data_IF_417924908419
#
_entry.id   IF_417924908419
#
_cell.length_a   1.000
_cell.length_b   1.000
_cell.length_c   1.000
_cell.angle_alpha   90.00
_cell.angle_beta   90.00
_cell.angle_gamma   90.00
#
_symmetry.space_group_name_H-M   'P 1'
#
loop_
_entity.id
_entity.type
_entity.pdbx_description
1 polymer ?
#
# COMPACT_ATOMS: atom_id res chain seq x y z
N UNK A 1 36.02 51.78 9.93
CA UNK A 1 35.57 50.80 10.44
C UNK A 1 33.70 50.26 10.32
N UNK A 2 33.16 51.14 10.43
CA UNK A 2 31.35 50.74 10.10
C UNK A 2 31.48 49.86 9.33
N UNK A 3 31.92 50.34 7.78
CA UNK A 3 31.19 49.88 6.88
C UNK A 3 31.90 48.40 6.72
N UNK A 4 32.90 48.58 7.07
CA UNK A 4 33.83 46.81 6.80
C UNK A 4 32.74 46.06 7.86
N UNK A 5 32.38 46.26 8.88
CA UNK A 5 31.12 44.96 9.74
C UNK A 5 29.90 44.93 9.09
N UNK A 6 29.33 45.90 8.04
CA UNK A 6 28.35 45.90 7.77
C UNK A 6 28.58 44.78 6.09
N UNK A 7 29.21 44.83 6.05
CA UNK A 7 29.59 43.85 4.28
C UNK A 7 30.04 42.70 5.45
N UNK A 8 30.97 42.33 5.94
CA UNK A 8 30.74 40.95 7.19
C UNK A 8 29.48 40.29 7.05
N UNK A 9 28.29 41.40 7.91
CA UNK A 9 27.02 41.01 8.38
C UNK A 9 26.20 40.69 6.74
N UNK A 10 26.61 41.13 5.92
CA UNK A 10 25.68 40.72 4.98
C UNK A 10 26.26 39.59 4.11
N UNK A 11 27.83 39.35 3.94
CA UNK A 11 28.70 37.91 3.27
C UNK A 11 27.99 37.08 4.43
N UNK A 12 27.65 37.22 5.36
CA UNK A 12 27.41 35.93 6.35
C UNK A 12 25.84 34.95 6.41
N UNK A 13 25.08 36.07 5.56
CA UNK A 13 23.40 35.97 5.63
C UNK A 13 23.86 34.71 4.02
N UNK A 14 24.43 34.84 3.13
CA UNK A 14 24.60 34.13 2.00
C UNK A 14 25.07 32.93 2.39
N UNK A 15 25.81 32.78 3.19
CA UNK A 15 26.18 31.19 3.46
C UNK A 15 24.91 29.97 4.01
N UNK A 16 24.13 30.55 5.02
CA UNK A 16 23.05 30.09 5.49
C UNK A 16 21.95 29.48 4.50
N UNK A 17 22.70 28.62 3.59
CA UNK A 17 21.65 27.72 2.74
C UNK A 17 20.73 27.00 4.08
N UNK A 18 19.53 27.22 3.98
CA UNK A 18 18.22 26.44 4.78
C UNK A 18 19.19 24.80 4.40
N UNK A 19 19.67 23.80 4.83
CA UNK A 19 18.97 22.51 4.69
C UNK A 19 17.82 22.51 5.41
N UNK A 20 16.68 22.50 3.88
CA UNK A 20 15.42 21.86 4.33
C UNK A 20 15.50 20.59 4.11
N UNK A 21 15.27 20.18 4.98
CA UNK A 21 15.27 18.19 4.99
C UNK A 21 14.13 17.90 3.59
N UNK A 22 14.40 17.69 2.61
CA UNK A 22 13.16 17.25 1.69
C UNK A 22 12.88 16.06 2.64
N UNK A 23 11.30 16.87 3.01
CA UNK A 23 10.79 15.65 3.80
C UNK A 23 10.51 14.58 2.70
N UNK A 24 10.31 13.26 3.59
CA UNK A 24 10.47 12.25 2.37
C UNK A 24 9.23 12.37 2.45
N UNK A 25 8.47 12.96 1.31
CA UNK A 25 6.82 12.96 1.14
C UNK A 25 6.41 11.76 1.23
N UNK A 26 6.33 10.48 2.06
CA UNK A 26 5.95 9.39 2.31
C UNK A 26 4.43 9.93 3.38
N UNK A 27 3.36 10.41 2.37
CA UNK A 27 2.06 10.40 2.38
C UNK A 27 1.78 9.69 3.58
N UNK A 28 1.40 10.72 4.75
CA UNK A 28 0.98 10.63 5.54
C UNK A 28 -0.47 9.80 5.63
N UNK A 29 -0.63 8.29 6.19
CA UNK A 29 -1.95 8.17 6.82
C UNK A 29 -2.95 8.80 7.38
N UNK A 30 -4.15 8.86 6.86
CA UNK A 30 -4.82 7.81 6.17
C UNK A 30 -4.21 7.62 4.51
N UNK A 31 -4.55 6.78 3.40
CA UNK A 31 -3.54 7.00 2.15
C UNK A 31 -5.13 5.49 1.92
N UNK A 32 -5.40 6.24 0.60
CA UNK A 32 -6.12 5.83 -0.44
C UNK A 32 -5.53 5.60 -1.77
N UNK A 33 -5.65 4.06 -2.31
CA UNK A 33 -5.37 3.94 -3.95
C UNK A 33 -5.84 2.79 -4.83
N UNK A 34 -6.40 3.06 -5.89
CA UNK A 34 -6.48 2.31 -6.60
C UNK A 34 -6.04 1.21 -7.40
N UNK A 35 -5.84 -0.07 -7.22
CA UNK A 35 -5.05 -1.17 -7.52
C UNK A 35 -5.95 -1.47 -8.93
N UNK A 36 -4.29 -1.63 -9.83
CA UNK A 36 -4.55 -1.89 -11.18
C UNK A 36 -4.58 -3.18 -11.45
N UNK A 37 -5.17 -3.68 -12.60
CA UNK A 37 -4.94 -5.21 -13.17
C UNK A 37 -3.26 -5.10 -14.50
N UNK A 38 -2.52 -6.17 -13.55
CA UNK A 38 -1.29 -6.12 -13.97
C UNK A 38 -1.14 -6.67 -15.36
N UNK A 39 -1.94 -7.63 -16.05
CA UNK A 39 -2.17 -8.04 -17.13
C UNK A 39 -3.17 -7.51 -17.73
N UNK A 40 -3.13 -7.17 -19.25
CA UNK A 40 -3.59 -6.72 -20.29
C UNK A 40 -4.59 -7.66 -20.28
N UNK A 41 -5.76 -8.16 -20.35
CA UNK A 41 -6.69 -8.90 -19.99
C UNK A 41 -7.69 -8.75 -18.95
N UNK A 42 -8.04 -8.36 -18.65
CA UNK A 42 -9.24 -8.05 -17.81
C UNK A 42 -9.58 -6.45 -17.21
N UNK A 43 -9.56 -5.99 -18.34
CA UNK A 43 -10.28 -4.55 -18.30
C UNK A 43 -10.95 -3.87 -17.39
N UNK A 44 -12.07 -4.53 -16.56
CA UNK A 44 -13.10 -4.02 -15.56
C UNK A 44 -12.37 -4.59 -13.85
N UNK A 45 -11.43 -5.45 -13.91
CA UNK A 45 -10.89 -5.93 -12.53
C UNK A 45 -9.96 -4.53 -11.88
N UNK A 46 -10.56 -4.10 -11.03
CA UNK A 46 -10.11 -3.07 -10.24
C UNK A 46 -10.33 -3.34 -8.61
N UNK A 47 -9.03 -2.61 -7.81
CA UNK A 47 -9.60 -2.91 -6.35
C UNK A 47 -9.13 -1.83 -6.02
N UNK A 48 -9.18 -1.09 -4.56
CA UNK A 48 -8.89 -0.54 -3.97
C UNK A 48 -8.51 -0.86 -2.53
N UNK A 49 -7.46 0.46 -2.04
CA UNK A 49 -6.97 0.02 -1.23
C UNK A 49 -6.65 1.10 0.02
N UNK A 50 -7.40 0.64 1.07
CA UNK A 50 -7.45 1.87 2.11
C UNK A 50 -6.15 1.29 3.39
N UNK A 51 -5.87 2.50 3.99
CA UNK A 51 -4.33 2.43 4.66
C UNK A 51 -4.66 3.36 5.68
N UNK A 52 -4.38 3.25 6.96
CA UNK A 52 -4.93 4.31 8.19
C UNK A 52 -3.98 3.38 9.30
N UNK A 53 -4.20 4.48 10.35
CA UNK A 53 -3.55 3.98 12.38
C UNK A 53 -4.89 3.44 12.22
N UNK A 54 -5.19 2.77 13.04
CA UNK A 54 -6.14 2.37 14.05
C UNK A 54 -6.05 1.98 15.34
N UNK A 55 -6.28 1.94 16.43
CA UNK A 55 -6.65 1.83 18.14
C UNK A 55 -7.17 1.14 18.37
N UNK A 56 -7.15 -0.40 18.44
CA UNK A 56 -8.21 -1.71 18.60
C UNK A 56 -8.09 -1.84 19.99
N UNK A 57 -6.58 -1.65 20.60
CA UNK A 57 -6.49 -2.59 21.82
C UNK A 57 -5.86 -0.84 22.58
N UNK A 58 -5.36 -1.19 24.23
CA UNK A 58 -4.75 -0.24 24.32
C UNK A 58 -3.71 0.08 24.61
N UNK A 59 -2.77 -0.70 23.44
CA UNK A 59 -1.24 -0.71 23.16
C UNK A 59 -1.43 0.97 22.11
N UNK A 60 -0.41 0.80 21.81
CA UNK A 60 -0.03 2.05 20.16
C UNK A 60 -0.79 1.57 18.94
N UNK A 61 -1.13 2.81 18.31
CA UNK A 61 -1.67 2.39 17.52
C UNK A 61 -0.89 1.79 16.07
N UNK A 62 -1.92 0.84 15.43
CA UNK A 62 -1.53 -0.07 14.33
C UNK A 62 -1.81 0.63 13.25
N UNK A 63 -1.13 0.08 12.05
CA UNK A 63 -1.36 0.23 10.68
C UNK A 63 -2.21 -0.90 10.04
N UNK A 64 -3.60 -0.69 9.76
CA UNK A 64 -4.57 -1.66 8.56
C UNK A 64 -4.35 -1.13 7.25
N UNK A 65 -4.64 -2.07 7.03
CA UNK A 65 -4.33 -1.97 5.56
C UNK A 65 -6.23 -3.21 5.14
N UNK A 66 -6.84 -1.76 4.56
CA UNK A 66 -8.29 -3.21 3.64
C UNK A 66 -7.54 -2.95 2.34
N UNK A 67 -8.43 -4.03 1.78
CA UNK A 67 -8.37 -4.27 0.49
C UNK A 67 -9.82 -4.77 -0.14
N UNK A 68 -10.67 -3.49 -1.01
CA UNK A 68 -11.93 -3.83 -1.98
C UNK A 68 -11.41 -4.27 -3.32
N UNK A 69 -11.75 -5.53 -3.64
CA UNK A 69 -11.50 -5.84 -5.31
C UNK A 69 -13.32 -5.98 -5.85
N UNK A 70 -13.23 -5.82 -7.46
CA UNK A 70 -14.24 -6.42 -7.78
C UNK A 70 -13.89 -6.62 -9.48
N UNK A 71 -15.07 -7.53 -9.87
CA UNK A 71 -14.42 -7.33 -11.40
C UNK A 71 -13.47 -8.56 -11.38
N UNK A 72 -13.05 -9.34 -10.89
CA UNK A 72 -12.07 -10.06 -10.98
C UNK A 72 -12.35 -11.18 -11.47
N UNK A 73 -11.37 -12.24 -12.58
CA UNK A 73 -11.76 -13.62 -12.93
C UNK A 73 -11.93 -14.59 -11.81
N UNK A 74 -12.32 -15.89 -11.63
CA UNK A 74 -12.23 -16.54 -10.75
C UNK A 74 -10.95 -17.22 -10.54
N UNK A 75 -10.32 -17.25 -9.49
CA UNK A 75 -9.18 -17.59 -9.08
C UNK A 75 -8.79 -18.56 -10.10
N UNK A 76 -9.66 -20.02 -9.97
CA UNK A 76 -8.70 -21.00 -11.31
C UNK A 76 -8.42 -20.79 -12.82
N UNK A 77 -9.16 -19.62 -12.97
CA UNK A 77 -8.57 -19.26 -13.79
C UNK A 77 -7.04 -18.59 -13.97
N UNK A 78 -6.49 -18.70 -12.81
CA UNK A 78 -4.79 -18.79 -12.45
C UNK A 78 -3.95 -19.62 -12.49
N UNK A 79 -4.74 -21.08 -12.30
CA UNK A 79 -4.38 -22.14 -11.99
C UNK A 79 -5.15 -23.37 -11.55
N UNK A 80 -4.91 -24.06 -10.20
CA UNK A 80 -4.99 -24.63 -8.88
C UNK A 80 -5.21 -23.99 -7.96
N UNK A 81 -5.76 -22.38 -7.99
CA UNK A 81 -6.36 -21.84 -6.58
C UNK A 81 -7.86 -21.36 -6.67
N UNK A 82 -8.51 -20.90 -5.52
CA UNK A 82 -9.89 -21.01 -5.22
C UNK A 82 -10.12 -19.75 -4.51
N UNK A 83 -8.88 -19.04 -3.86
CA UNK A 83 -9.35 -17.47 -3.51
C UNK A 83 -8.95 -16.91 -3.47
N UNK A 84 -8.84 -15.64 -3.85
CA UNK A 84 -8.20 -14.14 -3.67
C UNK A 84 -7.62 -14.00 -2.13
N UNK A 85 -6.30 -13.66 -2.23
CA UNK A 85 -5.68 -12.90 -1.38
C UNK A 85 -5.67 -11.40 -0.77
N UNK A 86 -5.16 -10.91 -0.25
CA UNK A 86 -4.70 -8.85 0.11
C UNK A 86 -2.54 -10.00 -0.01
N UNK A 87 -1.67 -9.35 -0.56
CA UNK A 87 -0.45 -9.19 -0.25
C UNK A 87 -0.01 -7.96 -0.38
N UNK A 88 0.37 -7.50 1.03
CA UNK A 88 1.25 -6.43 1.28
C UNK A 88 2.64 -6.44 1.57
N UNK A 89 3.22 -6.10 0.84
CA UNK A 89 4.99 -6.48 1.04
C UNK A 89 6.16 -5.29 1.45
N UNK A 90 7.00 -4.82 2.04
CA UNK A 90 8.16 -4.20 1.40
C UNK A 90 9.43 -5.32 0.81
N UNK A 91 9.84 -4.81 -0.16
CA UNK A 91 10.51 -5.52 -0.69
C UNK A 91 11.69 -6.09 0.05
N UNK A 92 12.23 -7.32 0.40
CA UNK A 92 13.30 -8.00 0.73
C UNK A 92 13.49 -7.46 1.97
N UNK A 93 12.25 -6.71 3.04
CA UNK A 93 11.92 -6.83 4.15
C UNK A 93 11.09 -7.97 4.96
N UNK A 94 9.66 -7.13 4.62
CA UNK A 94 8.17 -8.05 5.48
C UNK A 94 7.86 -8.59 4.53
N UNK A 95 6.66 -9.55 4.38
CA UNK A 95 5.15 -9.56 4.00
C UNK A 95 4.12 -10.02 4.72
N UNK A 96 2.99 -9.18 4.40
CA UNK A 96 1.69 -9.58 5.12
C UNK A 96 0.72 -10.09 4.12
N UNK A 97 0.44 -11.30 4.60
CA UNK A 97 -0.64 -11.90 3.43
C UNK A 97 -2.17 -12.13 4.28
N UNK A 98 -2.98 -11.96 3.60
CA UNK A 98 -4.71 -11.78 4.30
C UNK A 98 -5.56 -12.59 3.47
N UNK A 99 -6.60 -12.96 4.05
CA UNK A 99 -7.52 -13.64 2.85
C UNK A 99 -8.82 -12.41 2.34
N UNK A 100 -8.87 -12.50 1.22
CA UNK A 100 -9.98 -11.78 0.80
C UNK A 100 -11.28 -13.15 1.22
N UNK A 101 -12.46 -12.56 1.19
CA UNK A 101 -13.98 -13.27 1.02
C UNK A 101 -14.95 -12.79 0.47
N UNK A 102 -14.94 -13.36 -0.59
CA UNK A 102 -16.51 -13.09 -1.42
C UNK A 102 -17.65 -12.26 -0.76
N UNK A 103 -17.89 -11.27 -1.52
CA UNK A 103 -19.52 -11.40 -1.13
C UNK A 103 -20.53 -12.08 -1.53
N UNK A 104 -21.57 -12.14 -1.16
CA UNK A 104 -22.71 -13.14 -1.52
C UNK A 104 -23.17 -13.42 -2.57
N UNK A 105 -22.55 -12.41 -3.98
CA UNK A 105 -23.55 -12.07 -4.95
C UNK A 105 -22.90 -13.44 -6.16
N UNK A 106 -23.60 -14.02 -6.63
CA UNK A 106 -23.35 -15.33 -7.29
C UNK A 106 -22.11 -15.21 -8.86
N UNK A 107 -22.44 -14.22 -9.53
CA UNK A 107 -21.32 -14.32 -10.43
C UNK A 107 -20.07 -13.83 -10.56
N UNK A 108 -20.31 -12.60 -9.86
CA UNK A 108 -19.25 -11.36 -9.91
C UNK A 108 -18.91 -10.75 -8.23
N UNK A 109 -18.96 -11.84 -7.76
CA UNK A 109 -18.65 -11.48 -6.36
C UNK A 109 -17.54 -10.16 -5.82
N UNK A 110 -17.86 -9.09 -5.02
CA UNK A 110 -16.63 -8.70 -4.47
C UNK A 110 -15.76 -9.15 -3.37
N UNK A 111 -14.34 -9.30 -3.45
CA UNK A 111 -13.74 -10.10 -2.89
C UNK A 111 -12.66 -8.59 -1.65
N UNK A 112 -13.59 -8.64 -0.40
CA UNK A 112 -12.45 -7.77 0.89
C UNK A 112 -12.21 -8.69 1.88
N UNK A 113 -11.20 -8.22 2.23
CA UNK A 113 -10.74 -8.50 3.81
C UNK A 113 -9.76 -7.04 4.30
N UNK A 114 -8.83 -7.48 5.62
CA UNK A 114 -7.97 -6.59 6.10
C UNK A 114 -7.48 -7.50 6.98
N UNK A 115 -5.85 -6.84 7.04
CA UNK A 115 -5.41 -6.85 8.46
C UNK A 115 -5.14 -5.00 9.24
N UNK A 116 -5.30 -5.39 10.50
CA UNK A 116 -5.04 -4.29 11.54
C UNK A 116 -3.99 -4.06 12.24
N UNK A 117 -3.57 -5.38 12.35
CA UNK A 117 -2.22 -5.75 13.57
C UNK A 117 -0.57 -5.13 12.59
N UNK A 118 -0.45 -4.20 11.87
CA UNK A 118 1.17 -3.40 11.08
C UNK A 118 1.48 -3.14 12.18
N UNK A 119 3.17 -3.06 12.38
CA UNK A 119 4.01 -2.52 13.07
C UNK A 119 4.70 -1.43 11.72
N UNK A 120 5.27 -2.30 10.90
CA UNK A 120 6.29 -1.57 9.90
C UNK A 120 5.75 -0.19 9.70
N UNK A 121 6.93 0.46 9.77
CA UNK A 121 6.68 1.70 8.85
C UNK A 121 5.86 1.39 7.51
N UNK A 122 4.84 2.20 6.88
CA UNK A 122 4.53 2.06 5.74
C UNK A 122 5.33 2.65 4.69
N UNK A 123 6.46 2.41 4.58
CA UNK A 123 7.54 2.72 3.48
C UNK A 123 7.92 2.14 2.38
N UNK A 124 7.79 2.48 1.06
CA UNK A 124 7.81 1.85 -0.36
C UNK A 124 6.88 0.44 -0.40
N UNK A 125 6.05 0.18 0.41
CA UNK A 125 4.95 -0.80 0.49
C UNK A 125 4.47 -1.37 -1.08
N UNK A 126 4.55 -2.07 -1.41
CA UNK A 126 3.55 -2.68 -2.18
C UNK A 126 2.57 -3.57 -2.14
N UNK A 127 1.26 -3.10 -2.50
CA UNK A 127 -0.41 -3.83 -2.32
C UNK A 127 -0.54 -4.26 -3.77
N UNK A 128 -0.58 -5.87 -3.78
CA UNK A 128 -1.47 -6.78 -4.45
C UNK A 128 -2.62 -7.73 -3.90
N UNK A 129 -3.15 -8.46 -4.94
CA UNK A 129 -4.37 -9.14 -4.92
C UNK A 129 -3.94 -10.04 -5.43
N UNK A 130 -3.76 -11.03 -5.11
CA UNK A 130 -2.95 -12.99 -5.54
C UNK A 130 -4.14 -14.04 -5.47
N UNK A 131 -4.58 -14.47 -6.30
CA UNK A 131 -5.04 -15.68 -6.18
C UNK A 131 -4.09 -16.91 -5.24
N UNK A 132 -5.10 -17.46 -4.54
CA UNK A 132 -4.24 -18.67 -3.62
C UNK A 132 -5.28 -19.73 -3.65
N UNK A 133 -3.99 -20.85 -2.88
CA UNK A 133 -4.89 -22.21 -3.03
C UNK A 133 -5.30 -22.57 -1.79
N UNK A 134 -6.70 -22.06 -1.20
CA UNK A 134 -6.72 -22.40 0.62
C UNK A 134 -6.30 -23.57 1.36
N UNK A 135 -6.26 -24.97 0.27
CA UNK A 135 -5.31 -26.13 1.04
C UNK A 135 -3.59 -26.43 0.83
N UNK A 136 -2.97 -25.90 0.13
CA UNK A 136 -1.55 -25.77 -0.60
C UNK A 136 -0.71 -24.77 -0.02
N UNK A 137 -1.87 -23.48 0.23
CA UNK A 137 -1.32 -22.43 0.59
C UNK A 137 0.00 -22.07 -0.38
N UNK A 138 -0.42 -22.36 -1.35
CA UNK A 138 0.74 -21.80 -2.64
C UNK A 138 -0.17 -20.55 -3.51
N UNK A 139 0.41 -19.44 -3.48
CA UNK A 139 0.05 -17.96 -3.84
C UNK A 139 0.94 -18.27 -5.20
N UNK A 140 -0.32 -17.74 -6.35
CA UNK A 140 0.12 -17.41 -7.43
C UNK A 140 0.32 -15.79 -7.97
N UNK A 141 0.18 -15.64 -9.46
CA UNK A 141 0.79 -14.36 -9.50
C UNK A 141 0.14 -12.80 -9.26
N UNK A 142 0.58 -12.29 -9.38
CA UNK A 142 -0.20 -10.73 -9.12
C UNK A 142 -1.09 -10.65 -9.94
N UNK A 143 -2.71 -10.30 -9.71
CA UNK A 143 -3.70 -9.58 -10.50
C UNK A 143 -4.10 -8.25 -10.70
N UNK A 144 -4.15 -7.71 -9.30
CA UNK A 144 -3.68 -6.05 -9.21
C UNK A 144 -2.72 -5.88 -8.07
N UNK A 145 -2.02 -4.72 -8.71
CA UNK A 145 -1.64 -4.12 -7.61
C UNK A 145 -1.13 -2.82 -7.84
N UNK A 146 -0.80 -1.94 -6.90
CA UNK A 146 -0.09 -0.66 -6.51
C UNK A 146 1.08 -0.60 -6.06
N UNK A 147 1.62 0.43 -5.93
CA UNK A 147 2.54 0.78 -4.54
C UNK A 147 1.90 2.29 -3.74
N UNK A 148 2.27 1.94 -2.85
CA UNK A 148 2.24 3.27 -1.45
C UNK A 148 2.60 4.50 -2.20
N UNK A 149 3.38 4.31 -3.17
CA UNK A 149 4.07 5.51 -3.89
C UNK A 149 2.87 6.30 -4.26
N UNK A 150 1.61 5.98 -4.90
CA UNK A 150 0.67 6.65 -5.66
C UNK A 150 -0.37 6.81 -4.93
N UNK A 151 -0.29 6.57 -3.29
CA UNK A 151 -1.05 7.41 -2.47
C UNK A 151 -1.96 8.65 -2.35
N UNK A 152 -3.34 8.88 -3.01
CA UNK A 152 -4.07 10.19 -2.90
C UNK A 152 -4.15 10.35 -1.27
#
# INVERSE_FOLDING_TARGET
MKQFILVLILLGAIIVKPNIPKADTLKSLPCTMVLEPVKKGYPNAKGAALLYKVKLTPSFPRTSISIHAIHLPEPATFGEYDIFEGFAFIPNEISWRFKLFPSPEKDDPTWAGRIDDITAAMKNVQIQVRPSNSKTEKLGPPVLSNSIKYCK
#
